data_IF_864338115116
#
_entry.id   IF_864338115116
#
_cell.length_a   1.000
_cell.length_b   1.000
_cell.length_c   1.000
_cell.angle_alpha   90.00
_cell.angle_beta   90.00
_cell.angle_gamma   90.00
#
_symmetry.space_group_name_H-M   'P 1'
#
loop_
_entity.id
_entity.type
_entity.pdbx_description
1 polymer ?
#
# COMPACT_ATOMS: atom_id res chain seq x y z
N UNK A 1 -7.73 38.97 16.15
CA UNK A 1 -8.09 39.20 15.18
C UNK A 1 -8.60 37.86 14.63
N UNK A 2 -9.47 37.05 14.87
CA UNK A 2 -10.85 37.20 15.37
C UNK A 2 -11.30 36.18 13.93
N UNK A 3 -12.14 35.49 14.55
CA UNK A 3 -13.22 34.84 13.46
C UNK A 3 -13.01 33.25 12.47
N UNK A 4 -12.49 31.87 13.09
CA UNK A 4 -13.10 30.70 12.29
C UNK A 4 -13.63 29.72 13.76
N UNK A 5 -14.49 30.69 14.29
CA UNK A 5 -15.53 29.42 15.18
C UNK A 5 -16.58 29.04 15.04
N UNK A 6 -17.07 28.88 13.41
CA UNK A 6 -18.30 29.05 13.33
C UNK A 6 -19.31 28.44 12.17
N UNK A 7 -19.57 27.26 11.80
CA UNK A 7 -20.18 26.16 11.01
C UNK A 7 -19.34 24.99 10.95
N UNK A 8 -19.11 24.43 11.90
CA UNK A 8 -19.46 23.23 12.10
C UNK A 8 -20.94 22.26 12.53
N UNK A 9 -22.01 23.03 12.40
CA UNK A 9 -23.05 21.95 12.71
C UNK A 9 -22.99 20.62 12.41
N UNK A 10 -22.99 20.15 13.24
CA UNK A 10 -23.04 18.55 12.17
C UNK A 10 -24.60 18.30 11.89
N UNK A 11 -24.43 17.24 10.83
CA UNK A 11 -26.17 17.05 10.28
C UNK A 11 -26.85 16.61 11.60
N UNK A 12 -25.95 15.88 12.64
CA UNK A 12 -26.99 15.44 13.58
C UNK A 12 -27.20 16.25 14.29
N UNK A 13 -27.09 17.79 14.85
CA UNK A 13 -27.39 18.29 15.47
C UNK A 13 -28.36 19.39 14.79
N UNK A 14 -28.32 19.22 13.51
CA UNK A 14 -29.45 20.17 12.44
C UNK A 14 -30.82 19.27 12.33
N UNK A 15 -30.92 17.65 12.58
CA UNK A 15 -31.38 17.15 12.00
C UNK A 15 -32.49 17.18 14.03
N UNK A 16 -31.43 17.33 14.67
CA UNK A 16 -31.81 16.90 16.56
C UNK A 16 -32.99 18.40 16.38
N UNK A 17 -32.59 19.51 16.06
CA UNK A 17 -32.93 20.44 16.01
C UNK A 17 -34.29 20.64 15.36
N UNK A 18 -34.66 20.24 14.38
CA UNK A 18 -35.48 19.72 13.15
C UNK A 18 -36.80 18.90 14.29
N UNK A 19 -36.04 18.37 14.44
CA UNK A 19 -37.43 17.36 15.45
C UNK A 19 -37.71 17.92 16.74
N UNK A 20 -37.30 18.40 17.40
CA UNK A 20 -37.39 19.02 18.44
C UNK A 20 -38.69 20.32 17.98
N UNK A 21 -37.88 21.33 17.02
CA UNK A 21 -39.30 21.72 16.54
C UNK A 21 -40.67 21.18 15.96
N UNK A 22 -40.35 20.37 15.37
CA UNK A 22 -41.73 19.34 14.93
C UNK A 22 -42.39 18.98 15.95
N UNK A 23 -41.86 18.61 17.09
CA UNK A 23 -42.67 18.09 18.20
C UNK A 23 -43.75 19.06 19.24
N UNK A 24 -42.54 20.11 18.93
CA UNK A 24 -43.21 21.83 19.30
C UNK A 24 -44.56 21.86 18.40
N UNK A 25 -44.22 21.72 16.84
CA UNK A 25 -44.91 22.15 16.14
C UNK A 25 -46.57 20.88 16.09
N UNK A 26 -46.17 19.74 16.75
CA UNK A 26 -47.31 18.66 16.47
C UNK A 26 -48.27 19.25 17.79
N UNK A 27 -47.24 19.59 18.83
CA UNK A 27 -47.87 20.01 20.72
C UNK A 27 -49.28 20.99 20.33
N UNK A 28 -48.41 22.04 19.52
CA UNK A 28 -49.25 23.32 19.32
C UNK A 28 -50.67 22.63 18.48
N UNK A 29 -50.22 22.45 17.53
CA UNK A 29 -50.92 22.23 16.30
C UNK A 29 -52.66 21.17 17.18
N UNK A 30 -52.12 20.24 17.58
CA UNK A 30 -53.14 19.23 18.61
C UNK A 30 -54.02 20.43 19.84
N UNK A 31 -53.18 21.34 20.04
CA UNK A 31 -54.06 22.02 21.62
C UNK A 31 -54.94 23.33 20.36
N UNK A 32 -54.20 23.62 19.03
CA UNK A 32 -55.63 24.46 18.87
C UNK A 32 -56.43 23.68 18.32
N UNK A 33 -56.21 22.78 17.60
CA UNK A 33 -57.56 22.21 16.88
C UNK A 33 -57.81 21.28 17.96
N UNK A 34 -57.80 21.09 18.96
CA UNK A 34 -58.63 20.87 20.24
C UNK A 34 -59.12 21.93 21.10
N UNK A 35 -58.69 23.06 20.66
CA UNK A 35 -59.57 24.25 21.23
C UNK A 35 -60.61 24.68 19.62
N UNK A 36 -60.19 24.62 18.65
CA UNK A 36 -61.14 24.56 17.51
C UNK A 36 -62.63 24.02 17.62
N UNK A 37 -62.25 22.75 17.88
CA UNK A 37 -63.43 21.49 17.82
C UNK A 37 -64.03 21.93 19.41
N UNK A 38 -63.76 22.42 20.62
CA UNK A 38 -64.28 22.71 21.53
C UNK A 38 -65.47 23.70 21.44
N UNK A 39 -64.88 24.76 20.54
CA UNK A 39 -65.84 25.91 19.64
C UNK A 39 -66.96 25.66 19.14
N UNK A 40 -66.66 23.96 18.02
CA UNK A 40 -68.27 23.93 17.27
C UNK A 40 -67.35 24.04 16.23
N UNK A 41 -66.40 24.51 15.72
CA UNK A 41 -65.28 24.29 14.42
C UNK A 41 -64.84 22.79 13.97
N UNK A 42 -65.30 22.80 13.44
CA UNK A 42 -64.87 21.41 12.50
C UNK A 42 -64.12 21.91 11.23
N UNK A 43 -62.68 21.25 11.09
CA UNK A 43 -61.99 21.57 9.96
C UNK A 43 -62.17 20.52 9.02
N UNK A 44 -62.16 20.49 7.47
CA UNK A 44 -62.56 19.50 6.85
C UNK A 44 -60.96 18.93 6.44
N UNK A 45 -60.04 18.95 6.57
CA UNK A 45 -58.60 19.46 6.36
C UNK A 45 -57.88 17.92 7.89
N UNK A 46 -57.05 17.26 7.64
CA UNK A 46 -56.29 16.38 8.64
C UNK A 46 -55.24 16.89 8.60
N UNK A 47 -55.12 17.60 9.30
CA UNK A 47 -53.92 18.69 9.41
C UNK A 47 -52.74 17.56 10.28
N UNK A 48 -53.39 16.74 11.80
CA UNK A 48 -52.62 16.31 12.24
C UNK A 48 -51.79 15.09 11.43
N UNK A 49 -52.56 14.27 10.61
CA UNK A 49 -52.09 13.33 9.53
C UNK A 49 -51.23 14.16 8.82
N UNK A 50 -51.37 15.21 8.54
CA UNK A 50 -50.16 15.76 7.29
C UNK A 50 -48.90 16.03 7.93
N UNK A 51 -48.78 16.54 9.39
CA UNK A 51 -48.09 16.53 10.28
C UNK A 51 -47.00 15.64 10.42
N UNK A 52 -47.99 14.60 10.95
CA UNK A 52 -47.08 12.63 11.02
C UNK A 52 -46.70 12.59 9.73
N UNK A 53 -47.33 12.81 8.53
CA UNK A 53 -46.68 12.60 7.07
C UNK A 53 -45.56 12.78 7.05
N UNK A 54 -45.30 14.33 7.69
CA UNK A 54 -43.83 15.16 7.14
C UNK A 54 -43.12 14.69 8.24
N UNK A 55 -43.47 13.84 9.78
CA UNK A 55 -42.61 13.56 10.29
C UNK A 55 -41.92 12.50 10.03
N UNK A 56 -42.69 11.81 9.90
CA UNK A 56 -41.77 10.33 8.97
C UNK A 56 -41.09 10.22 7.69
N UNK A 57 -41.52 11.72 6.97
CA UNK A 57 -40.62 11.98 5.70
C UNK A 57 -39.23 12.39 5.97
N UNK A 58 -39.57 13.28 7.13
CA UNK A 58 -37.71 13.51 8.06
C UNK A 58 -37.47 12.95 8.82
N UNK A 59 -37.95 11.96 9.47
CA UNK A 59 -37.24 10.85 9.70
C UNK A 59 -36.67 9.95 8.49
N UNK A 60 -37.09 9.45 7.50
CA UNK A 60 -36.48 8.56 6.36
C UNK A 60 -35.47 9.29 6.24
N UNK A 61 -35.16 10.74 6.14
CA UNK A 61 -34.15 11.67 5.18
C UNK A 61 -33.14 11.33 6.37
N UNK A 62 -33.80 11.46 7.77
CA UNK A 62 -32.77 11.45 8.44
C UNK A 62 -31.67 10.39 8.51
N UNK A 63 -32.35 9.25 8.54
CA UNK A 63 -31.39 7.71 8.40
C UNK A 63 -30.44 7.54 7.29
N UNK A 64 -31.24 8.06 5.98
CA UNK A 64 -30.74 8.44 4.89
C UNK A 64 -29.28 8.94 4.94
N UNK A 65 -29.55 10.19 5.36
CA UNK A 65 -28.88 11.42 5.65
C UNK A 65 -27.53 10.99 6.26
N UNK A 66 -27.61 9.91 7.18
CA UNK A 66 -26.32 9.54 8.01
C UNK A 66 -25.89 8.50 7.70
N UNK A 67 -26.58 7.65 7.26
CA UNK A 67 -26.20 6.70 6.18
C UNK A 67 -24.86 7.45 5.23
N UNK A 68 -25.77 8.13 4.12
CA UNK A 68 -24.42 8.72 3.36
C UNK A 68 -23.41 9.23 3.82
N UNK A 69 -23.42 9.94 5.33
CA UNK A 69 -22.17 10.67 6.32
C UNK A 69 -21.38 9.53 6.38
N UNK A 70 -21.77 8.37 6.87
CA UNK A 70 -21.40 6.97 7.14
C UNK A 70 -19.92 6.97 5.90
N UNK A 71 -21.05 6.91 5.14
CA UNK A 71 -20.32 6.11 3.35
C UNK A 71 -19.58 7.42 3.10
N UNK A 72 -19.52 8.72 3.06
CA UNK A 72 -18.62 9.81 2.54
C UNK A 72 -17.28 9.64 3.67
N UNK A 73 -17.80 9.59 5.24
CA UNK A 73 -16.23 9.80 5.88
C UNK A 73 -15.31 8.02 5.03
N UNK A 74 -16.28 7.19 4.91
CA UNK A 74 -15.18 6.06 5.04
C UNK A 74 -14.86 5.82 3.68
N UNK A 75 -14.93 6.54 2.46
CA UNK A 75 -14.85 7.05 0.97
C UNK A 75 -13.56 7.97 1.62
N UNK A 76 -13.42 8.75 2.50
CA UNK A 76 -12.40 9.95 2.33
C UNK A 76 -11.51 9.53 3.29
N UNK A 77 -11.44 8.60 4.13
CA UNK A 77 -10.49 7.21 5.02
C UNK A 77 -9.57 6.51 3.56
N UNK A 78 -10.55 6.07 2.89
CA UNK A 78 -10.10 5.19 1.70
C UNK A 78 -9.38 6.21 0.64
N UNK A 79 -9.54 7.20 0.43
CA UNK A 79 -8.86 8.62 -0.59
C UNK A 79 -7.97 8.84 0.57
N UNK A 80 -7.89 9.53 1.59
CA UNK A 80 -6.61 9.67 2.30
C UNK A 80 -5.57 8.47 2.29
N UNK A 81 -5.72 7.38 2.48
CA UNK A 81 -5.04 5.90 2.75
C UNK A 81 -4.23 5.74 1.29
N UNK A 82 -5.19 6.09 0.28
CA UNK A 82 -4.66 5.75 -0.96
C UNK A 82 -3.74 7.16 -1.47
N UNK A 83 -3.75 7.79 -0.87
CA UNK A 83 -2.39 9.12 -1.18
C UNK A 83 -1.41 8.81 -0.64
N UNK A 84 -1.55 8.85 0.81
CA UNK A 84 -0.78 8.20 1.70
C UNK A 84 0.54 7.05 0.86
N UNK A 85 -0.32 5.97 0.58
CA UNK A 85 0.18 4.62 -0.03
C UNK A 85 1.10 5.03 -1.54
N UNK A 86 0.48 6.22 -2.23
CA UNK A 86 1.04 6.47 -3.53
C UNK A 86 2.27 7.95 -3.16
N UNK A 87 2.82 8.48 -2.04
CA UNK A 87 3.32 8.99 -1.75
C UNK A 87 4.97 8.62 -1.40
N UNK A 88 5.23 7.41 -1.16
CA UNK A 88 6.33 6.75 -1.24
C UNK A 88 6.54 5.72 -2.23
N UNK A 89 7.57 6.26 -2.79
CA UNK A 89 8.42 5.48 -3.92
C UNK A 89 9.25 3.89 -3.94
N UNK A 90 9.11 3.97 -2.29
CA UNK A 90 10.12 3.16 -1.73
C UNK A 90 8.83 1.70 -1.53
N UNK A 91 9.39 0.75 -1.83
CA UNK A 91 8.30 -0.51 -1.83
C UNK A 91 8.22 -1.08 -0.37
N UNK A 92 9.04 -1.42 0.19
CA UNK A 92 9.45 -1.90 1.69
C UNK A 92 8.03 -0.66 2.59
N UNK A 93 8.54 0.74 2.40
CA UNK A 93 7.40 1.53 3.04
C UNK A 93 5.89 1.61 2.46
N UNK A 94 5.85 0.99 1.14
CA UNK A 94 4.54 0.90 0.53
C UNK A 94 3.95 -0.44 1.47
N UNK A 95 4.69 -1.30 1.19
CA UNK A 95 3.95 -2.73 2.06
C UNK A 95 3.46 -2.91 3.39
N UNK A 96 5.01 -1.90 4.28
CA UNK A 96 4.40 -0.92 5.39
C UNK A 96 3.06 -0.57 5.84
N UNK A 97 3.00 0.02 5.49
CA UNK A 97 1.73 1.14 5.17
C UNK A 97 0.33 0.67 4.75
N UNK A 98 0.15 -0.06 3.72
CA UNK A 98 -0.72 -0.80 3.38
C UNK A 98 -1.53 -2.04 4.54
N UNK A 99 -0.16 -2.57 5.52
CA UNK A 99 -0.63 -3.36 6.76
C UNK A 99 -0.58 -2.66 7.63
N UNK A 100 -0.51 -2.08 7.76
CA UNK A 100 -1.00 -0.64 8.95
C UNK A 100 -2.43 -0.26 8.53
N UNK A 101 -2.57 -0.15 7.77
CA UNK A 101 -3.84 0.78 7.58
C UNK A 101 -5.06 -0.51 7.27
N UNK A 102 -4.51 -1.82 6.62
CA UNK A 102 -5.54 -3.44 6.68
C UNK A 102 -5.64 -3.48 8.37
N UNK A 103 -4.63 -3.53 8.94
CA UNK A 103 -4.83 -3.87 10.59
C UNK A 103 -5.74 -2.89 10.96
N UNK A 104 -5.30 -1.59 11.36
CA UNK A 104 -6.45 -0.55 11.64
C UNK A 104 -8.04 -0.28 11.27
N UNK A 105 -8.31 -0.71 10.07
CA UNK A 105 -9.69 -0.76 9.26
C UNK A 105 -10.36 -2.02 9.82
N UNK A 106 -9.42 -3.23 10.11
CA UNK A 106 -10.13 -4.59 10.13
C UNK A 106 -9.94 -5.16 11.73
N UNK A 107 -9.69 -4.24 12.45
CA UNK A 107 -9.15 -4.95 14.19
C UNK A 107 -8.19 -5.82 13.92
N UNK A 108 -7.10 -6.20 13.12
CA UNK A 108 -6.80 -7.34 12.62
C UNK A 108 -5.59 -7.71 13.80
N UNK A 109 -5.54 -8.73 14.24
CA UNK A 109 -3.86 -8.79 15.49
C UNK A 109 -3.30 -8.80 14.10
N UNK A 110 -3.07 -9.40 13.52
CA UNK A 110 -1.57 -9.93 12.79
C UNK A 110 -2.11 -9.63 11.64
N UNK A 111 -1.44 -9.31 10.08
CA UNK A 111 -1.51 -9.63 9.17
C UNK A 111 0.02 -9.83 8.08
N UNK A 112 -0.40 -10.50 6.83
CA UNK A 112 0.66 -10.76 6.11
C UNK A 112 0.40 -10.13 4.86
N UNK A 113 0.99 -10.01 3.78
CA UNK A 113 1.34 -9.43 2.58
C UNK A 113 2.17 -10.19 1.87
N UNK A 114 1.67 -11.09 0.94
CA UNK A 114 2.09 -12.13 -0.11
C UNK A 114 2.17 -11.25 -1.56
N UNK A 115 3.27 -11.41 -2.20
CA UNK A 115 3.29 -10.95 -3.64
C UNK A 115 3.58 -12.65 -4.69
N UNK A 116 3.05 -12.13 -5.96
CA UNK A 116 4.08 -12.91 -6.90
C UNK A 116 5.38 -12.16 -7.15
N UNK A 117 6.35 -13.19 -7.43
CA UNK A 117 7.38 -12.89 -7.90
C UNK A 117 7.63 -13.25 -9.53
N UNK A 118 7.89 -12.16 -9.93
CA UNK A 118 8.03 -12.12 -11.54
C UNK A 118 8.67 -13.55 -12.39
N UNK A 119 9.49 -13.61 -11.72
CA UNK A 119 10.49 -14.73 -12.27
C UNK A 119 10.29 -15.99 -12.11
N UNK A 120 9.70 -16.36 -10.82
CA UNK A 120 8.93 -17.70 -10.33
C UNK A 120 7.92 -18.03 -10.43
N UNK A 121 7.22 -17.03 -10.45
CA UNK A 121 5.55 -17.08 -10.25
C UNK A 121 5.08 -17.74 -8.90
N UNK A 122 5.62 -18.05 -8.27
CA UNK A 122 5.64 -18.09 -6.38
C UNK A 122 5.06 -16.86 -5.66
N UNK A 123 4.33 -16.97 -4.95
CA UNK A 123 3.50 -16.51 -3.68
C UNK A 123 4.75 -16.21 -2.51
N UNK A 124 5.31 -15.29 -2.72
CA UNK A 124 6.51 -14.96 -1.32
C UNK A 124 5.27 -14.14 -0.31
N UNK A 125 5.89 -14.43 0.84
CA UNK A 125 6.08 -13.88 1.69
C UNK A 125 6.90 -11.96 1.82
N UNK A 126 6.46 -10.96 1.89
CA UNK A 126 7.00 -9.57 1.63
C UNK A 126 6.94 -8.99 2.88
N UNK A 127 5.99 -8.68 3.62
CA UNK A 127 5.55 -8.22 4.96
C UNK A 127 5.02 -9.16 6.05
N UNK A 128 4.82 -8.82 7.14
CA UNK A 128 4.00 -9.33 8.34
C UNK A 128 4.29 -8.44 9.25
N UNK A 129 3.16 -8.28 9.45
CA UNK A 129 2.77 -7.11 10.77
C UNK A 129 2.09 -8.15 11.86
N UNK A 130 2.34 -7.16 13.26
CA UNK A 130 0.94 -6.72 13.71
C UNK A 130 0.31 -5.65 14.69
N UNK A 131 -0.22 -6.04 15.62
CA UNK A 131 -1.42 -4.83 15.94
C UNK A 131 -0.83 -3.56 16.34
N UNK A 132 0.57 -3.94 17.23
CA UNK A 132 1.55 -2.88 17.47
C UNK A 132 2.29 -2.44 16.81
N UNK A 133 2.54 -2.37 15.27
CA UNK A 133 3.23 -2.07 13.92
C UNK A 133 4.26 -3.15 14.25
N UNK A 134 4.95 -3.99 14.74
CA UNK A 134 5.91 -4.72 14.95
C UNK A 134 5.80 -5.64 13.72
N UNK A 135 7.21 -5.51 12.78
CA UNK A 135 7.34 -6.33 11.92
C UNK A 135 7.49 -8.50 12.56
N UNK A 136 7.05 -9.36 11.83
CA UNK A 136 7.36 -10.23 12.62
C UNK A 136 8.17 -11.56 11.62
N UNK A 137 9.10 -11.89 12.06
CA UNK A 137 9.88 -12.93 11.13
C UNK A 137 8.92 -13.95 10.44
N UNK A 138 9.35 -14.57 9.54
CA UNK A 138 8.88 -15.78 8.79
C UNK A 138 8.59 -17.35 9.57
N UNK A 139 9.55 -17.10 10.71
CA UNK A 139 9.11 -18.32 11.59
C UNK A 139 7.51 -17.86 12.47
N UNK A 140 7.20 -16.66 12.33
CA UNK A 140 6.31 -16.57 12.95
C UNK A 140 5.03 -16.18 12.48
N UNK A 141 5.07 -16.15 11.34
CA UNK A 141 4.07 -16.08 10.27
C UNK A 141 3.10 -17.20 9.76
N UNK A 142 1.85 -17.38 10.35
CA UNK A 142 1.29 -18.17 10.63
C UNK A 142 -0.14 -18.10 9.59
N UNK A 143 -0.16 -18.91 8.44
CA UNK A 143 -1.43 -18.66 7.50
C UNK A 143 -1.57 -19.44 6.64
N UNK A 144 -3.09 -19.94 6.09
CA UNK A 144 -3.75 -21.21 5.92
C UNK A 144 -3.66 -20.91 4.21
N UNK A 145 -2.20 -22.25 3.57
CA UNK A 145 -2.20 -21.85 2.08
C UNK A 145 -3.37 -22.45 1.12
N UNK A 146 -4.38 -22.92 2.01
CA UNK A 146 -5.61 -23.18 1.39
C UNK A 146 -6.79 -22.18 1.32
N UNK A 147 -6.73 -21.26 1.91
CA UNK A 147 -7.26 -20.25 2.53
C UNK A 147 -6.95 -19.14 0.93
N UNK A 148 -5.76 -18.85 0.98
CA UNK A 148 -5.33 -17.58 0.05
C UNK A 148 -5.01 -18.45 -1.37
N UNK A 149 -5.07 -19.96 -1.30
CA UNK A 149 -5.37 -19.95 -2.95
C UNK A 149 -6.58 -20.11 -3.40
N UNK A 150 -7.96 -20.59 -1.99
CA UNK A 150 -8.62 -20.38 -2.81
C UNK A 150 -9.14 -18.92 -3.18
N UNK A 151 -9.04 -17.98 -2.41
CA UNK A 151 -8.55 -16.49 -2.73
C UNK A 151 -8.43 -15.79 -4.08
N UNK A 152 -7.60 -16.60 -4.34
CA UNK A 152 -6.68 -16.24 -5.82
C UNK A 152 -7.37 -16.73 -6.86
N UNK A 153 -7.98 -18.44 -6.45
CA UNK A 153 -8.64 -18.87 -7.48
C UNK A 153 -9.81 -18.65 -8.14
N UNK A 154 -10.68 -18.02 -6.89
CA UNK A 154 -12.19 -17.42 -7.04
C UNK A 154 -11.80 -15.62 -7.47
N UNK A 155 -10.60 -14.97 -7.76
CA UNK A 155 -10.18 -13.57 -7.60
C UNK A 155 -11.36 -12.77 -6.64
N UNK A 156 -11.80 -13.59 -5.58
CA UNK A 156 -13.07 -12.49 -4.35
C UNK A 156 -12.17 -12.78 -3.21
N UNK A 157 -12.77 -11.64 -2.44
CA UNK A 157 -12.30 -11.40 -1.00
C UNK A 157 -13.13 -12.80 -0.12
N UNK A 158 -12.07 -13.77 0.61
CA UNK A 158 -12.75 -14.44 1.88
C UNK A 158 -12.98 -13.93 2.65
N UNK A 159 -14.03 -14.13 4.06
CA UNK A 159 -13.77 -14.03 5.02
C UNK A 159 -14.53 -15.58 5.73
N UNK A 160 -14.21 -15.42 6.75
CA UNK A 160 -14.98 -16.51 7.55
C UNK A 160 -14.48 -15.91 9.16
N UNK A 161 -15.74 -16.55 10.11
CA UNK A 161 -15.54 -15.89 11.11
C UNK A 161 -14.98 -16.95 12.83
N UNK A 162 -14.79 -18.22 12.21
CA UNK A 162 -13.61 -19.55 12.40
C UNK A 162 -14.01 -20.03 11.21
N UNK A 163 -12.81 -20.63 10.81
CA UNK A 163 -12.21 -21.08 9.94
C UNK A 163 -12.24 -22.74 10.69
N UNK A 164 -12.37 -23.09 11.91
CA UNK A 164 -12.31 -24.72 11.88
C UNK A 164 -13.67 -25.18 11.82
N UNK A 165 -15.00 -23.93 12.15
CA UNK A 165 -16.35 -24.35 12.17
C UNK A 165 -16.85 -24.10 10.84
N UNK A 166 -15.89 -23.51 10.00
CA UNK A 166 -16.51 -23.08 8.50
C UNK A 166 -16.23 -24.46 7.69
N UNK A 167 -17.13 -25.27 6.73
CA UNK A 167 -17.05 -25.91 6.24
C UNK A 167 -16.57 -26.15 4.66
N UNK A 168 -15.80 -25.04 3.97
CA UNK A 168 -14.96 -24.78 3.35
C UNK A 168 -13.74 -25.33 3.89
N UNK A 169 -13.37 -24.82 4.79
CA UNK A 169 -11.83 -24.81 5.40
C UNK A 169 -11.16 -25.56 6.21
N UNK A 170 -12.79 -26.09 7.42
CA UNK A 170 -12.20 -27.12 8.43
C UNK A 170 -11.23 -28.31 8.10
N UNK A 171 -11.54 -28.72 6.49
CA UNK A 171 -10.69 -30.04 6.72
C UNK A 171 -9.18 -29.88 5.94
N UNK A 172 -8.66 -28.45 6.02
CA UNK A 172 -7.39 -27.81 5.79
C UNK A 172 -6.37 -28.01 6.87
N UNK A 173 -5.35 -28.50 6.55
CA UNK A 173 -4.02 -29.21 7.88
C UNK A 173 -3.32 -27.64 8.31
N UNK A 174 -4.15 -27.03 7.80
CA UNK A 174 -3.40 -25.66 7.94
C UNK A 174 -3.94 -24.97 9.23
N UNK A 175 -5.21 -25.29 8.63
CA UNK A 175 -6.65 -24.41 9.64
C UNK A 175 -6.65 -25.42 10.94
N UNK A 176 -6.32 -26.38 10.86
CA UNK A 176 -6.35 -27.23 12.07
C UNK A 176 -5.09 -27.16 13.03
N UNK A 177 -3.62 -27.22 12.31
CA UNK A 177 -2.56 -27.11 12.83
C UNK A 177 -2.25 -25.74 13.80
N UNK A 178 -2.70 -24.64 13.54
CA UNK A 178 -3.02 -23.47 13.78
C UNK A 178 -3.97 -22.54 14.54
N UNK A 179 -4.95 -23.18 14.82
CA UNK A 179 -6.32 -22.81 15.49
C UNK A 179 -6.68 -21.34 15.07
N UNK A 180 -6.90 -21.26 14.10
CA UNK A 180 -7.04 -20.04 13.46
C UNK A 180 -8.66 -20.08 13.35
N UNK A 181 -8.88 -19.00 13.66
CA UNK A 181 -10.60 -18.38 14.35
C UNK A 181 -11.09 -16.84 12.64
N UNK A 182 -10.74 -16.16 13.19
CA UNK A 182 -11.33 -14.87 12.13
C UNK A 182 -10.43 -14.87 11.20
N UNK A 183 -10.73 -15.31 10.11
CA UNK A 183 -9.64 -14.82 8.97
C UNK A 183 -10.41 -13.93 7.77
N UNK A 184 -9.81 -12.83 7.17
CA UNK A 184 -10.04 -12.18 6.52
C UNK A 184 -9.06 -11.96 4.84
N UNK A 185 -8.89 -12.24 3.68
CA UNK A 185 -8.12 -13.10 2.58
C UNK A 185 -8.53 -12.20 1.87
N UNK A 186 -8.21 -11.08 1.08
CA UNK A 186 -8.27 -10.35 -0.01
C UNK A 186 -6.89 -10.45 -1.63
N UNK A 187 -7.09 -10.93 -2.25
CA UNK A 187 -6.57 -10.63 -3.10
C UNK A 187 -5.96 -9.67 -4.42
N UNK A 188 -4.98 -8.72 -4.23
CA UNK A 188 -4.62 -7.68 -4.45
C UNK A 188 -4.12 -7.86 -6.17
N UNK A 189 -5.14 -7.41 -6.73
CA UNK A 189 -5.52 -7.40 -8.40
C UNK A 189 -5.05 -5.92 -8.89
N UNK A 190 -4.32 -6.12 -10.14
CA UNK A 190 -4.14 -4.87 -10.81
C UNK A 190 -4.79 -4.79 -12.65
N UNK A 191 -5.41 -4.55 -12.51
CA UNK A 191 -6.09 -4.63 -14.31
C UNK A 191 -6.52 -6.45 -14.58
N UNK A 192 -7.17 -6.43 -13.47
CA UNK A 192 -7.45 -7.82 -13.30
C UNK A 192 -6.58 -9.17 -13.44
N UNK A 193 -5.52 -8.78 -13.23
CA UNK A 193 -4.33 -9.93 -12.91
C UNK A 193 -3.89 -10.06 -11.15
N UNK A 194 -4.06 -11.10 -10.41
CA UNK A 194 -3.37 -11.22 -9.49
C UNK A 194 -2.13 -11.17 -9.07
N UNK A 195 -1.52 -9.52 -8.19
CA UNK A 195 -0.56 -9.47 -8.23
C UNK A 195 0.32 -10.21 -6.54
N UNK A 196 -0.86 -10.54 -6.09
CA UNK A 196 -0.56 -11.27 -4.66
C UNK A 196 -1.57 -11.29 -3.57
N UNK A 197 -1.66 -11.15 -2.37
CA UNK A 197 -2.54 -11.34 -1.44
C UNK A 197 -2.39 -10.58 -0.53
N UNK A 198 -3.25 -9.73 0.33
CA UNK A 198 -3.45 -10.05 1.91
C UNK A 198 -4.36 -10.95 2.78
N UNK A 199 -3.50 -10.84 3.69
CA UNK A 199 -4.48 -11.82 4.60
C UNK A 199 -4.12 -11.24 6.38
N UNK A 200 -4.99 -11.19 6.49
CA UNK A 200 -5.13 -11.00 8.15
C UNK A 200 -5.82 -11.75 9.37
N UNK A 201 -5.62 -11.86 10.44
CA UNK A 201 -6.27 -12.82 11.45
C UNK A 201 -6.21 -12.54 12.73
N UNK A 202 -7.38 -13.09 13.36
CA UNK A 202 -7.42 -13.03 15.24
C UNK A 202 -7.43 -13.73 15.48
N UNK A 203 -6.61 -14.50 16.54
CA UNK A 203 -6.68 -15.89 17.42
C UNK A 203 -6.89 -15.67 18.31
N UNK A 204 -7.47 -14.47 19.37
CA UNK A 204 -8.56 -14.59 20.13
C UNK A 204 -9.79 -14.26 19.80
N UNK A 205 -10.08 -13.46 19.26
CA UNK A 205 -11.29 -12.83 18.66
C UNK A 205 -12.12 -13.60 18.01
N UNK A 206 -13.39 -14.22 18.01
CA UNK A 206 -14.33 -14.80 16.88
C UNK A 206 -14.92 -13.50 16.64
N UNK A 207 -15.98 -13.56 15.49
CA UNK A 207 -16.27 -12.36 14.28
C UNK A 207 -15.63 -11.21 14.90
N UNK A 208 -14.46 -10.90 14.38
CA UNK A 208 -13.82 -9.63 14.67
C UNK A 208 -14.20 -9.15 13.50
N UNK A 209 -14.06 -9.76 12.44
CA UNK A 209 -14.85 -8.92 10.72
C UNK A 209 -15.80 -8.65 10.68
N UNK A 210 -16.21 -7.95 9.97
CA UNK A 210 -17.39 -7.29 9.66
C UNK A 210 -17.46 -7.85 8.39
N UNK A 211 -18.71 -8.67 7.51
CA UNK A 211 -18.79 -8.67 6.34
C UNK A 211 -19.03 -7.30 5.47
N UNK A 212 -19.71 -6.68 5.79
CA UNK A 212 -20.16 -4.93 5.49
C UNK A 212 -18.95 -4.22 5.10
N UNK A 213 -17.51 -4.89 6.03
CA UNK A 213 -16.32 -4.37 5.86
C UNK A 213 -15.87 -4.59 4.17
N UNK A 214 -16.10 -6.09 3.93
CA UNK A 214 -15.45 -6.68 2.87
C UNK A 214 -15.42 -5.94 1.66
N UNK A 215 -16.40 -5.25 0.80
CA UNK A 215 -15.98 -4.43 -0.15
C UNK A 215 -15.69 -2.91 0.15
N UNK A 216 -14.75 -2.41 1.17
CA UNK A 216 -13.88 -1.69 1.52
C UNK A 216 -12.86 -1.39 1.33
N UNK A 217 -12.66 -3.19 2.03
CA UNK A 217 -11.24 -3.99 1.67
C UNK A 217 -10.52 -4.32 0.67
N UNK A 218 -11.79 -4.59 -0.29
CA UNK A 218 -11.49 -5.08 -1.76
C UNK A 218 -10.63 -3.45 -2.20
N UNK A 219 -11.91 -2.76 -2.22
CA UNK A 219 -11.46 -1.70 -2.75
C UNK A 219 -10.51 -1.17 -2.65
N UNK A 220 -9.81 -1.16 -1.04
CA UNK A 220 -8.85 -0.34 -0.34
C UNK A 220 -7.26 -1.67 -1.13
N UNK A 221 -7.79 -3.08 -1.17
CA UNK A 221 -6.87 -4.11 -1.54
C UNK A 221 -6.22 -3.39 -3.38
N UNK A 222 -7.35 -3.24 -4.09
CA UNK A 222 -7.28 -2.62 -5.01
C UNK A 222 -6.19 -1.48 -5.43
N UNK A 223 -6.33 -0.92 -4.33
CA UNK A 223 -5.65 0.43 -4.38
C UNK A 223 -3.98 0.14 -4.11
N UNK A 224 -3.96 -0.26 -2.78
CA UNK A 224 -2.71 -1.07 -2.71
C UNK A 224 -1.48 -2.05 -3.59
N UNK A 225 -2.70 -2.34 -4.38
CA UNK A 225 -1.73 -3.83 -5.58
C UNK A 225 -1.50 -2.47 -6.80
N UNK A 226 -2.34 -1.58 -7.04
CA UNK A 226 -1.85 -0.31 -7.82
C UNK A 226 -0.60 0.34 -7.79
N UNK A 227 -0.66 1.01 -5.95
CA UNK A 227 0.59 1.39 -5.64
C UNK A 227 1.94 0.29 -5.56
N UNK A 228 1.14 -0.68 -4.74
CA UNK A 228 2.64 -1.67 -4.87
C UNK A 228 3.34 -2.11 -6.27
N UNK A 229 2.69 -2.22 -7.37
CA UNK A 229 3.11 -2.29 -9.04
C UNK A 229 3.63 -1.30 -9.43
N UNK A 230 3.43 0.05 -8.57
CA UNK A 230 3.98 1.62 -9.10
C UNK A 230 5.47 1.50 -8.46
N UNK A 231 5.17 1.19 -7.18
CA UNK A 231 6.74 1.01 -6.48
C UNK A 231 7.85 0.29 -7.12
N UNK A 232 6.88 -0.93 -7.52
CA UNK A 232 7.61 -2.29 -7.84
C UNK A 232 8.15 -1.71 -8.91
N UNK A 233 7.61 -0.80 -9.71
CA UNK A 233 8.25 -0.44 -11.21
C UNK A 233 9.30 0.59 -11.01
N UNK A 234 8.89 1.22 -9.99
CA UNK A 234 10.44 2.87 -10.21
C UNK A 234 11.37 2.00 -9.35
N UNK A 235 11.09 0.82 -8.32
CA UNK A 235 12.71 0.41 -7.81
C UNK A 235 12.77 -0.26 -9.35
N UNK A 236 12.77 -1.07 -9.85
CA UNK A 236 13.35 -1.95 -10.97
C UNK A 236 13.66 -0.68 -11.71
N UNK A 237 13.14 0.43 -12.33
CA UNK A 237 14.24 1.44 -13.56
C UNK A 237 14.98 1.99 -12.66
N UNK A 238 14.85 2.43 -11.30
CA UNK A 238 15.89 2.98 -10.46
C UNK A 238 17.31 1.79 -10.62
N UNK A 239 17.21 0.64 -10.29
CA UNK A 239 18.22 -0.09 -10.44
C UNK A 239 18.79 -0.46 -12.31
N UNK A 240 17.56 -0.80 -12.84
CA UNK A 240 18.60 -0.29 -13.82
C UNK A 240 19.09 0.58 -14.69
N UNK A 241 18.88 1.89 -14.23
CA UNK A 241 19.40 2.90 -14.21
C UNK A 241 20.74 3.16 -13.75
N UNK A 242 20.83 2.74 -12.12
CA UNK A 242 22.75 2.53 -11.64
C UNK A 242 23.04 1.76 -12.09
N UNK A 243 22.44 0.15 -13.03
CA UNK A 243 23.56 -0.23 -13.62
C UNK A 243 24.22 0.29 -14.96
N UNK A 244 22.90 0.73 -16.12
CA UNK A 244 23.34 1.53 -16.96
C UNK A 244 24.65 2.69 -16.96
N UNK A 245 24.46 3.20 -15.37
CA UNK A 245 25.38 4.34 -15.52
C UNK A 245 27.31 3.76 -14.96
N UNK A 246 26.74 2.35 -14.64
CA UNK A 246 28.23 1.74 -13.96
C UNK A 246 28.84 1.12 -15.64
N UNK A 247 28.24 0.81 -16.38
CA UNK A 247 28.14 0.46 -17.72
C UNK A 247 28.77 1.58 -17.92
N UNK A 248 28.04 2.42 -18.25
CA UNK A 248 28.68 3.94 -19.24
C UNK A 248 30.31 3.95 -18.46
N UNK A 249 30.12 4.21 -17.31
CA UNK A 249 31.55 4.60 -16.43
C UNK A 249 32.39 3.85 -16.83
N UNK A 250 32.14 2.48 -17.12
CA UNK A 250 33.22 1.22 -17.20
C UNK A 250 33.91 1.80 -18.76
N UNK A 251 33.40 1.54 -19.77
CA UNK A 251 32.86 2.20 -21.21
C UNK A 251 33.98 3.21 -21.29
N UNK A 252 34.29 4.59 -20.28
CA UNK A 252 34.60 5.93 -19.97
C UNK A 252 36.14 5.07 -20.24
N UNK A 253 36.35 4.61 -18.53
CA UNK A 253 37.83 4.06 -18.44
C UNK A 253 38.20 3.37 -19.45
N UNK A 254 37.92 2.62 -20.07
CA UNK A 254 38.14 1.42 -20.97
C UNK A 254 38.72 2.09 -22.36
N UNK A 255 37.78 3.38 -22.86
CA UNK A 255 38.06 4.60 -23.64
C UNK A 255 39.32 5.24 -23.26
N UNK A 256 39.51 5.79 -22.37
CA UNK A 256 40.23 6.79 -21.88
C UNK A 256 41.66 5.95 -21.85
N UNK A 257 42.08 4.62 -21.91
CA UNK A 257 43.01 3.71 -21.10
C UNK A 257 43.13 3.41 -23.03
N UNK A 258 42.80 3.21 -23.59
CA UNK A 258 42.50 2.86 -25.07
C UNK A 258 43.27 4.18 -26.01
N UNK A 259 42.76 5.20 -25.59
CA UNK A 259 43.55 6.24 -26.14
C UNK A 259 44.74 6.44 -25.35
N UNK A 260 44.92 6.61 -24.50
CA UNK A 260 46.82 6.51 -23.96
C UNK A 260 47.26 5.62 -24.80
N UNK A 261 47.02 4.61 -24.81
CA UNK A 261 47.86 3.67 -25.30
C UNK A 261 48.26 3.38 -26.86
N UNK A 262 47.40 4.30 -27.41
CA UNK A 262 47.09 4.87 -28.98
C UNK A 262 48.21 5.83 -29.21
N UNK A 263 48.21 7.07 -28.00
CA UNK A 263 48.61 7.91 -28.05
C UNK A 263 50.49 7.84 -27.77
N UNK A 264 50.66 6.59 -27.05
CA UNK A 264 51.75 5.89 -26.00
C UNK A 264 52.45 5.14 -27.62
N UNK A 265 51.99 4.37 -28.04
CA UNK A 265 52.05 3.92 -29.44
C UNK A 265 52.66 4.73 -30.45
N UNK A 266 51.94 6.09 -30.94
CA UNK A 266 52.04 7.50 -32.03
C UNK A 266 53.24 8.04 -31.32
N UNK A 267 53.53 8.28 -30.01
CA UNK A 267 54.81 8.73 -29.56
C UNK A 267 55.98 7.95 -29.55
N UNK A 268 55.53 6.31 -29.48
CA UNK A 268 56.76 5.57 -29.11
C UNK A 268 57.12 5.18 -31.18
N UNK A 269 56.08 5.04 -31.72
CA UNK A 269 56.71 4.55 -33.35
C UNK A 269 57.41 5.92 -33.59
N UNK A 270 57.65 7.48 -33.83
CA UNK A 270 58.53 8.19 -34.23
C UNK A 270 59.51 8.15 -34.34
N UNK A 271 60.29 8.70 -35.72
CA UNK A 271 61.66 8.15 -35.66
C UNK A 271 63.13 8.95 -34.59
N UNK A 272 62.03 10.29 -34.17
CA UNK A 272 62.99 10.80 -32.99
C UNK A 272 63.21 9.79 -31.74
N UNK A 273 62.05 9.25 -31.46
CA UNK A 273 61.67 8.37 -30.23
C UNK A 273 62.69 7.01 -30.23
N UNK A 274 62.46 6.40 -31.86
CA UNK A 274 63.69 4.92 -32.41
C UNK A 274 65.48 5.46 -32.42
N UNK A 275 65.27 6.96 -32.44
CA UNK A 275 66.77 7.23 -32.77
C UNK A 275 67.31 7.79 -31.53
N UNK A 276 66.30 8.04 -30.15
CA UNK A 276 66.80 8.27 -28.85
C UNK A 276 66.63 6.41 -28.38
N UNK A 277 66.00 5.50 -28.98
CA UNK A 277 66.32 4.66 -28.04
C UNK A 277 67.80 4.16 -28.25
N UNK A 278 67.83 4.02 -29.99
CA UNK A 278 69.43 3.31 -30.16
C UNK A 278 70.40 3.77 -30.11
N UNK A 279 70.49 5.52 -29.58
CA UNK A 279 71.45 5.76 -28.96
C UNK A 279 71.90 5.55 -27.66
N UNK A 280 70.66 5.61 -26.40
CA UNK A 280 70.53 5.50 -25.27
C UNK A 280 71.09 3.38 -25.70
N UNK A 281 70.83 2.47 -26.31
CA UNK A 281 71.32 1.31 -26.00
C UNK A 281 72.88 1.45 -26.25
N UNK A 282 73.16 2.22 -27.49
CA UNK A 282 74.50 2.33 -27.68
C UNK A 282 75.59 2.53 -26.56
N UNK A 283 74.73 3.84 -25.62
CA UNK A 283 75.85 4.32 -24.30
C UNK A 283 75.69 3.43 -23.38
N UNK A 284 74.28 2.71 -23.04
CA UNK A 284 75.12 1.38 -22.56
C UNK A 284 75.51 0.11 -22.47
N UNK A 285 75.59 0.11 -23.86
CA UNK A 285 76.51 -1.16 -24.58
C UNK A 285 78.41 -0.61 -24.13
N UNK A 286 78.83 0.80 -24.27
CA UNK A 286 79.69 1.32 -24.25
C UNK A 286 80.16 1.54 -22.43
N UNK A 287 78.55 1.61 -21.83
CA UNK A 287 79.30 1.74 -20.53
C UNK A 287 79.75 0.46 -19.68
N UNK A 288 78.86 -0.66 -20.35
CA UNK A 288 79.66 -1.87 -20.24
C UNK A 288 80.76 -2.67 -20.83
N UNK A 289 80.64 -2.63 -21.75
CA UNK A 289 82.27 -2.33 -22.30
C UNK A 289 83.83 -2.33 -21.60
N UNK A 290 83.08 -0.68 -21.43
CA UNK A 290 84.28 0.31 -20.57
C UNK A 290 84.64 -0.34 -18.41
N UNK A 291 83.26 -1.08 -18.29
CA UNK A 291 83.73 -1.53 -17.09
C UNK A 291 84.31 -3.26 -16.84
N UNK A 292 84.09 -3.93 -18.10
CA UNK A 292 84.92 -4.84 -18.52
C UNK A 292 86.32 -4.87 -19.02
N UNK A 293 86.61 -3.58 -19.35
CA UNK A 293 87.92 -3.30 -19.76
C UNK A 293 89.15 -3.03 -18.22
N UNK A 294 88.00 -2.89 -16.83
CA UNK A 294 88.91 -1.99 -15.69
C UNK A 294 88.76 -4.10 -15.28
N UNK A 295 88.05 -4.84 -15.22
CA UNK A 295 88.30 -5.96 -14.23
C UNK A 295 89.53 -6.55 -15.10
N UNK A 296 89.81 -6.70 -16.32
CA UNK A 296 91.17 -6.90 -16.69
C UNK A 296 92.69 -6.40 -16.53
N UNK A 297 92.35 -4.94 -16.06
CA UNK A 297 93.96 -4.50 -15.56
C UNK A 297 94.07 -5.19 -13.75
N UNK A 298 93.45 -5.54 -13.24
CA UNK A 298 93.54 -5.66 -12.10
C UNK A 298 93.61 -7.00 -11.77
N UNK A 299 94.05 -7.70 -12.85
CA UNK A 299 95.36 -9.56 -12.09
C UNK A 299 96.65 -9.55 -12.71
#
# INVERSE_FOLDING_TARGET
MSDQGDSKVTISETFGRISQNMDRLESTLEQTLQALRKRGIQLSVDLTGMVRALRRDLDTVGVSASQNAGRLHQLQELVRTTALINSSLDLSSVLEEVMDTVIQLTGAERGYLMLHDKNTGQLELKTARNWDRETLTETEAIFSRGIINTAIQQKQPILTTNAQDDARFQAMQSVMSHALRSIVCVPLSVRGHIVGVLYADNHIGQGVFNPESLPILGAFANQAAIAIENARLFSQVKADLVKAEREVQELRIMIDETKKEKQLREITNTEYFKELEAKAKNLRRRSREGDEDKETEEE
#
